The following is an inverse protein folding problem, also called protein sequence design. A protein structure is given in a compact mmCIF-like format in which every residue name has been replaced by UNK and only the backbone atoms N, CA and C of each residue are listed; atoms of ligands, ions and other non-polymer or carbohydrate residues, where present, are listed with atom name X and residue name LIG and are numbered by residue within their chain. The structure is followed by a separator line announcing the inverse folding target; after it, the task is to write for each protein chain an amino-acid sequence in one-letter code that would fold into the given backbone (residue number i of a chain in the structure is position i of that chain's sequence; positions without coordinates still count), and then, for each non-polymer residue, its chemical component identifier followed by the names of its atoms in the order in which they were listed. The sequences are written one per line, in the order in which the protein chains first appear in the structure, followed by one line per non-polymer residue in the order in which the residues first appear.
data_IF_026396534100
#
_entry.id   IF_026396534100
#
_cell.length_a   1.000
_cell.length_b   1.000
_cell.length_c   1.000
_cell.angle_alpha   90.00
_cell.angle_beta   90.00
_cell.angle_gamma   90.00
#
_symmetry.space_group_name_H-M   'P 1'
#
loop_
_entity.id
_entity.type
_entity.pdbx_description
1 polymer ?
#
# COMPACT_ATOMS: atom_id res chain seq x y z
N UNK A 1 -17.51 9.18 32.40
CA UNK A 1 -17.37 10.08 31.75
C UNK A 1 -16.14 10.19 30.25
N UNK A 2 -16.13 9.52 29.31
CA UNK A 2 -15.14 9.66 28.58
C UNK A 2 -14.88 9.99 27.39
N UNK A 3 -13.90 11.52 27.36
CA UNK A 3 -14.46 12.48 25.85
C UNK A 3 -13.92 11.55 24.92
N UNK A 4 -14.49 11.50 23.58
CA UNK A 4 -14.04 10.63 22.54
C UNK A 4 -13.06 11.44 22.02
N UNK A 5 -11.64 11.10 22.13
CA UNK A 5 -10.71 11.56 21.22
C UNK A 5 -10.51 10.83 19.97
N UNK A 6 -12.28 11.33 18.87
CA UNK A 6 -12.10 10.98 17.79
C UNK A 6 -12.28 12.50 16.56
N UNK A 7 -10.85 13.38 17.09
CA UNK A 7 -10.44 14.28 15.72
C UNK A 7 -10.18 13.37 14.79
N UNK A 8 -10.64 13.91 13.25
CA UNK A 8 -10.07 13.11 12.09
C UNK A 8 -8.58 13.28 11.83
N UNK A 9 -8.19 12.63 11.69
CA UNK A 9 -6.76 12.79 11.52
C UNK A 9 -6.72 13.17 10.42
N UNK A 10 -6.96 15.07 9.48
CA UNK A 10 -7.06 15.50 8.55
C UNK A 10 -5.70 15.16 8.03
N UNK A 11 -5.69 13.78 7.18
CA UNK A 11 -4.75 13.56 6.40
C UNK A 11 -4.66 14.58 5.41
N UNK A 12 -3.82 15.33 5.50
CA UNK A 12 -3.20 16.50 4.38
C UNK A 12 -2.25 16.21 3.32
N UNK A 13 -2.53 15.21 3.36
CA UNK A 13 -2.06 14.37 1.93
C UNK A 13 -2.58 14.41 0.32
N UNK A 14 -1.87 15.13 0.01
CA UNK A 14 -2.04 15.61 -1.67
C UNK A 14 -1.92 14.00 -2.43
N UNK A 15 -2.31 13.14 -1.82
CA UNK A 15 -2.17 11.96 -2.98
C UNK A 15 -3.01 11.86 -4.01
N UNK A 16 -2.78 12.61 -5.28
CA UNK A 16 -3.73 12.66 -6.16
C UNK A 16 -3.41 12.04 -7.01
N UNK A 17 -4.28 10.74 -7.14
CA UNK A 17 -4.04 9.75 -7.67
C UNK A 17 -2.80 7.98 -7.54
N UNK A 18 -3.58 7.31 -8.20
CA UNK A 18 -2.59 5.97 -8.44
C UNK A 18 -1.16 6.63 -8.76
N UNK A 19 0.27 5.93 -7.93
CA UNK A 19 1.55 5.31 -8.24
C UNK A 19 1.31 4.84 -9.81
N UNK A 20 2.38 5.43 -10.90
CA UNK A 20 2.59 5.21 -12.05
C UNK A 20 3.71 4.19 -12.14
N UNK A 21 4.48 3.67 -13.26
CA UNK A 21 5.63 2.68 -13.47
C UNK A 21 7.00 3.75 -13.71
N UNK A 22 6.64 4.64 -13.20
CA UNK A 22 8.07 5.96 -12.96
C UNK A 22 8.30 6.17 -11.86
N UNK A 23 7.89 5.79 -10.71
CA UNK A 23 8.69 5.41 -9.41
C UNK A 23 9.83 4.97 -9.07
N UNK A 24 10.77 4.86 -9.56
CA UNK A 24 11.92 4.44 -9.01
C UNK A 24 12.60 5.81 -8.08
N UNK A 25 12.10 4.76 -6.92
CA UNK A 25 13.21 5.32 -5.82
C UNK A 25 14.65 5.33 -5.26
N UNK A 26 15.17 4.92 -6.55
CA UNK A 26 16.78 4.51 -7.21
C UNK A 26 16.81 3.62 -8.27
N UNK A 27 18.12 3.24 -8.67
CA UNK A 27 17.97 2.42 -9.48
C UNK A 27 18.17 1.06 -9.32
N UNK A 28 18.58 1.09 -7.93
CA UNK A 28 18.46 -0.64 -7.08
C UNK A 28 17.02 -1.09 -6.49
N UNK A 29 16.23 0.04 -6.31
CA UNK A 29 14.53 -0.09 -5.79
C UNK A 29 13.82 -0.49 -6.52
N UNK A 30 12.66 -1.39 -6.46
CA UNK A 30 11.51 -1.51 -6.97
C UNK A 30 10.92 -0.70 -7.61
N UNK A 31 10.21 -1.16 -8.70
CA UNK A 31 9.13 0.06 -9.26
C UNK A 31 7.82 -0.06 -9.06
N UNK A 32 6.77 0.41 -8.77
CA UNK A 32 5.59 0.41 -8.22
C UNK A 32 4.82 1.02 -9.65
N UNK A 33 3.40 0.23 -9.50
CA UNK A 33 2.43 0.43 -9.93
C UNK A 33 1.25 -0.07 -9.91
N UNK A 34 0.26 1.31 -10.05
CA UNK A 34 -1.06 0.97 -9.56
C UNK A 34 -2.02 1.47 -10.84
N UNK A 35 -1.62 1.67 -11.87
CA UNK A 35 -2.46 2.43 -12.55
C UNK A 35 -2.81 1.77 -13.92
N UNK A 36 -3.82 0.67 -13.31
CA UNK A 36 -4.63 -0.13 -13.93
C UNK A 36 -5.97 -0.70 -13.32
N UNK A 37 -6.97 -1.34 -13.42
CA UNK A 37 -8.21 -1.53 -13.48
C UNK A 37 -8.16 -2.13 -11.73
N UNK A 38 -8.94 -1.62 -10.64
CA UNK A 38 -8.94 -1.95 -9.73
C UNK A 38 -7.89 -1.63 -8.72
N UNK A 39 -6.45 -1.01 -9.32
CA UNK A 39 -5.24 -0.70 -8.61
C UNK A 39 -5.52 0.31 -7.80
N UNK A 40 -5.19 0.29 -6.42
CA UNK A 40 -4.94 1.33 -5.46
C UNK A 40 -3.53 1.28 -4.81
N UNK A 41 -2.90 2.38 -5.04
CA UNK A 41 -1.72 2.70 -4.25
C UNK A 41 -1.32 4.02 -4.54
N UNK A 42 -1.45 5.52 -3.45
CA UNK A 42 -0.94 6.46 -3.58
C UNK A 42 0.16 7.33 -3.81
N UNK A 43 0.91 6.68 -2.51
CA UNK A 43 2.46 7.18 -2.40
C UNK A 43 3.23 5.64 -1.67
N UNK A 44 4.60 5.56 -2.42
CA UNK A 44 5.61 4.57 -1.63
C UNK A 44 6.97 5.65 -1.21
N UNK A 45 6.97 5.56 0.07
CA UNK A 45 8.24 6.17 0.90
C UNK A 45 8.93 4.77 0.99
N UNK A 46 10.31 4.83 0.55
CA UNK A 46 11.62 3.79 0.87
C UNK A 46 12.72 4.36 1.91
N UNK A 47 12.27 3.80 2.76
CA UNK A 47 12.98 3.38 4.08
C UNK A 47 14.43 3.02 4.11
N UNK A 48 14.26 2.09 3.19
CA UNK A 48 15.65 1.34 3.21
C UNK A 48 15.60 0.61 1.12
N UNK A 49 17.24 0.03 1.10
CA UNK A 49 16.87 -0.90 -0.32
C UNK A 49 16.09 -1.48 -0.54
N UNK A 50 15.33 -1.88 0.76
CA UNK A 50 14.34 -3.45 0.62
C UNK A 50 13.11 -2.92 1.65
N UNK A 51 13.27 -1.94 1.96
CA UNK A 51 11.77 -1.57 2.58
C UNK A 51 10.93 -0.22 2.60
N UNK A 52 8.93 -0.28 2.44
CA UNK A 52 8.44 0.42 1.88
C UNK A 52 7.57 0.77 2.54
N UNK A 53 7.28 1.83 3.14
CA UNK A 53 6.07 2.28 3.75
C UNK A 53 5.13 2.84 2.33
N UNK A 54 3.89 2.33 2.36
CA UNK A 54 2.79 2.39 1.36
C UNK A 54 1.73 2.57 1.81
N UNK A 55 1.30 4.10 1.26
CA UNK A 55 0.45 4.57 1.78
C UNK A 55 -1.11 4.22 0.55
N UNK A 56 -2.21 3.88 1.13
CA UNK A 56 -3.23 3.88 0.48
C UNK A 56 -4.07 4.89 0.03
N UNK A 57 -4.69 5.14 -0.97
CA UNK A 57 -5.50 6.15 -1.43
C UNK A 57 -7.16 5.75 -0.49
N UNK A 58 -8.04 7.18 -0.06
CA UNK A 58 -9.49 6.71 0.44
C UNK A 58 -9.96 6.12 -0.91
N UNK A 59 -11.09 5.89 -0.55
CA UNK A 59 -12.02 4.99 -1.55
C UNK A 59 -13.02 6.73 -1.79
N UNK A 60 -13.14 6.60 -2.84
CA UNK A 60 -14.05 7.95 -4.06
C UNK A 60 -14.81 8.71 -2.96
N UNK A 61 -15.96 7.56 -2.54
CA UNK A 61 -16.95 8.40 -1.91
C UNK A 61 -16.92 8.57 -0.44
N UNK A 62 -16.00 7.97 0.07
CA UNK A 62 -15.37 7.87 1.22
C UNK A 62 -13.98 8.41 2.14
N UNK A 63 -13.61 9.09 2.45
CA UNK A 63 -12.48 9.77 2.30
C UNK A 63 -11.83 9.29 3.87
N UNK A 64 -12.28 8.71 4.49
CA UNK A 64 -12.29 7.92 5.71
C UNK A 64 -12.11 6.41 5.82
N UNK A 65 -12.13 5.80 4.53
CA UNK A 65 -11.52 4.34 4.54
C UNK A 65 -10.63 4.54 3.60
N UNK A 66 -9.95 3.35 3.69
CA UNK A 66 -8.86 2.83 2.87
C UNK A 66 -8.32 1.55 3.57
N UNK A 67 -9.19 0.48 2.95
CA UNK A 67 -9.38 -1.15 2.87
C UNK A 67 -8.87 -2.00 2.03
N UNK A 68 -8.77 -1.15 0.71
CA UNK A 68 -8.59 -1.90 -0.07
C UNK A 68 -7.02 -1.78 -0.88
N UNK A 69 -6.16 -2.26 -1.32
CA UNK A 69 -4.80 -1.99 -2.01
C UNK A 69 -4.59 -2.75 -2.87
N UNK A 70 -4.56 -3.00 -4.49
CA UNK A 70 -4.08 -3.34 -5.20
C UNK A 70 -2.75 -2.67 -5.69
N UNK A 71 -1.61 -3.50 -6.59
CA UNK A 71 -0.78 -2.66 -6.97
C UNK A 71 0.21 -3.90 -7.23
N UNK A 72 1.51 -3.45 -8.69
CA UNK A 72 2.69 -4.35 -9.31
C UNK A 72 3.33 -4.02 -8.79
N UNK A 73 4.59 -4.37 -8.61
CA UNK A 73 5.95 -4.42 -8.57
C UNK A 73 6.66 -5.12 -9.69
N UNK A 74 7.81 -3.64 -10.29
CA UNK A 74 8.76 -4.97 -11.05
C UNK A 74 10.25 -4.18 -10.51
N UNK A 75 11.99 -4.85 -10.81
CA UNK A 75 12.24 -4.65 -10.47
C UNK A 75 12.86 -5.61 -9.35
N UNK A 76 12.16 -6.44 -9.16
CA UNK A 76 12.64 -7.73 -8.02
C UNK A 76 13.67 -8.30 -8.58
N UNK A 77 14.79 -8.51 -7.87
CA UNK A 77 15.96 -9.40 -7.59
C UNK A 77 15.98 -10.57 -7.69
N UNK A 78 16.73 -11.75 -7.85
CA UNK A 78 16.62 -13.22 -7.06
C UNK A 78 16.94 -13.22 -5.92
N UNK A 79 16.54 -13.67 -5.07
CA UNK A 79 16.56 -13.52 -3.45
C UNK A 79 16.40 -12.66 -2.40
N UNK A 80 15.71 -11.60 -3.26
CA UNK A 80 15.59 -10.56 -2.71
C UNK A 80 14.61 -10.43 -1.75
N UNK A 81 14.42 -10.35 -0.06
CA UNK A 81 13.47 -10.25 0.68
C UNK A 81 13.32 -8.42 0.78
N UNK A 82 12.18 -8.34 0.61
CA UNK A 82 11.39 -7.12 0.95
C UNK A 82 10.11 -7.09 1.83
N UNK A 83 10.57 -5.83 2.10
CA UNK A 83 9.04 -5.72 3.50
C UNK A 83 8.29 -3.94 2.67
N UNK A 84 7.11 -4.69 3.35
CA UNK A 84 6.15 -3.48 2.30
C UNK A 84 5.23 -3.59 3.80
N UNK A 85 5.28 -2.12 4.24
CA UNK A 85 4.73 -1.61 5.55
C UNK A 85 3.28 -1.07 4.96
N UNK A 86 2.07 -1.03 5.11
CA UNK A 86 0.96 -0.79 4.72
C UNK A 86 0.48 0.71 5.97
N UNK A 87 0.95 1.29 5.77
CA UNK A 87 0.95 2.29 7.10
C UNK A 87 -0.61 3.24 7.25
N UNK A 88 -1.43 3.35 6.41
CA UNK A 88 -2.36 4.38 6.55
C UNK A 88 -3.66 3.40 6.54
N UNK A 89 -3.74 1.88 7.07
CA UNK A 89 -5.30 1.01 7.09
C UNK A 89 -6.19 1.43 7.75
N UNK A 90 -7.06 1.90 7.16
CA UNK A 90 -8.48 2.63 8.03
C UNK A 90 -9.16 1.73 9.42
N UNK A 91 -8.46 0.46 9.28
CA UNK A 91 -9.23 -0.36 10.51
C UNK A 91 -8.00 -0.82 11.71
N UNK A 92 -8.55 -0.33 12.75
CA UNK A 92 -7.11 -0.76 13.97
C UNK A 92 -7.59 -2.08 14.63
N UNK A 93 -8.55 -3.06 13.85
CA UNK A 93 -8.44 -4.09 14.07
C UNK A 93 -8.63 -5.00 12.51
N UNK A 94 -8.01 -5.33 11.58
CA UNK A 94 -8.08 -5.92 10.77
C UNK A 94 -8.33 -7.70 11.16
N UNK A 95 -8.69 -8.42 9.58
CA UNK A 95 -8.28 -9.54 9.79
C UNK A 95 -7.17 -9.97 10.01
N UNK A 96 -6.27 -9.06 9.31
CA UNK A 96 -4.79 -9.86 9.10
C UNK A 96 -4.48 -9.34 10.44
N UNK A 97 -5.07 -8.68 11.78
CA UNK A 97 -4.58 -8.77 13.28
C UNK A 97 -4.92 -9.91 13.72
N UNK A 98 -6.36 -10.79 13.27
CA UNK A 98 -6.63 -12.04 13.88
C UNK A 98 -5.98 -12.92 13.05
N UNK A 99 -5.14 -13.04 12.48
CA UNK A 99 -4.95 -14.30 11.37
C UNK A 99 -5.70 -14.76 10.27
N UNK A 100 -6.72 -13.98 10.17
CA UNK A 100 -8.03 -14.99 9.73
C UNK A 100 -8.09 -14.16 8.05
N UNK A 101 -7.26 -13.70 7.18
CA UNK A 101 -6.68 -13.08 6.28
C UNK A 101 -5.31 -13.17 5.64
N UNK A 102 -4.84 -13.33 4.89
CA UNK A 102 -3.66 -12.81 4.53
C UNK A 102 -3.42 -11.85 2.97
N UNK A 103 -2.64 -10.74 3.15
CA UNK A 103 -2.06 -10.68 1.60
C UNK A 103 -2.32 -11.64 0.65
N UNK A 104 -2.93 -11.25 -0.18
CA UNK A 104 -2.58 -12.55 -1.54
C UNK A 104 -1.37 -12.29 -2.92
N UNK A 105 -1.03 -12.57 -3.39
CA UNK A 105 0.00 -12.00 -4.35
C UNK A 105 0.40 -12.90 -5.55
N UNK A 106 0.50 -12.32 -7.02
CA UNK A 106 0.67 -13.12 -8.02
C UNK A 106 1.87 -12.91 -8.60
N UNK A 107 2.72 -13.95 -9.24
CA UNK A 107 4.23 -13.28 -9.54
C UNK A 107 4.05 -14.11 -11.31
N UNK A 108 5.04 -14.33 -11.80
CA UNK A 108 5.08 -14.93 -12.86
C UNK A 108 5.78 -16.27 -13.08
N UNK A 109 6.25 -16.59 -12.19
CA UNK A 109 6.29 -18.17 -11.28
C UNK A 109 5.38 -18.67 -10.49
N UNK A 110 4.25 -17.84 -10.11
CA UNK A 110 3.16 -18.34 -9.49
C UNK A 110 2.28 -17.52 -10.49
N UNK A 111 1.90 -18.20 -10.74
CA UNK A 111 0.32 -17.89 -11.97
C UNK A 111 -1.07 -18.03 -10.72
N UNK A 112 -0.95 -18.77 -10.09
CA UNK A 112 -2.36 -18.94 -8.96
C UNK A 112 -2.47 -17.77 -8.19
N UNK A 113 -3.43 -17.42 -7.33
CA UNK A 113 -4.00 -16.73 -6.55
C UNK A 113 -3.85 -16.91 -5.14
#
# INVERSE_FOLDING_TARGET
MFTSQNEPLIDNDPVVGNVTENISTGPDHLIFDANFECGNLGRVDALTPNEYDLFIRPDTCNPKYRVWFYFSVSNAKPNQRVVFNVVNFSKLRTLFDTGSAAPVYKSITNRDW
#
